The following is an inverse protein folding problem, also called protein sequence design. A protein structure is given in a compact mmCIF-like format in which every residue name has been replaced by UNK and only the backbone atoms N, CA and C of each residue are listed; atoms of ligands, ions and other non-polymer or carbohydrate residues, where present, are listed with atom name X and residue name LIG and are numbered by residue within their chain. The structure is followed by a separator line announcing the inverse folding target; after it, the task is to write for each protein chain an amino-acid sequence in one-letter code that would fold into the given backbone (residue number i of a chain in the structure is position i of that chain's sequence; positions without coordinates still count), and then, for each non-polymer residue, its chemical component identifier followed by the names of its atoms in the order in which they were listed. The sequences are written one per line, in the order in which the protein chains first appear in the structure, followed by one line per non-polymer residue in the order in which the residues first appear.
data_IF_685482218229
#
_entry.id   IF_685482218229
#
_cell.length_a   1.000
_cell.length_b   1.000
_cell.length_c   1.000
_cell.angle_alpha   90.00
_cell.angle_beta   90.00
_cell.angle_gamma   90.00
#
_symmetry.space_group_name_H-M   'P 1'
#
loop_
_entity.id
_entity.type
_entity.pdbx_description
1 polymer ?
#
# COMPACT_ATOMS: atom_id res chain seq x y z
N UNK A 1 -39.86 -10.53 64.91
CA UNK A 1 -39.46 -11.00 63.57
C UNK A 1 -39.58 -10.06 62.24
N UNK A 2 -38.44 -9.54 61.77
CA UNK A 2 -37.41 -9.37 61.16
C UNK A 2 -38.38 -9.18 59.78
N UNK A 3 -38.14 -7.73 59.36
CA UNK A 3 -36.97 -7.16 58.70
C UNK A 3 -37.25 -7.31 56.84
N UNK A 4 -37.18 -6.19 56.10
CA UNK A 4 -36.78 -4.93 55.36
C UNK A 4 -36.38 -5.64 54.17
N UNK A 5 -37.07 -4.18 53.19
CA UNK A 5 -36.07 -3.74 51.89
C UNK A 5 -36.22 -2.81 51.34
N UNK A 6 -35.17 -2.07 52.05
CA UNK A 6 -34.86 -0.40 51.97
C UNK A 6 -33.92 -0.68 50.13
N UNK A 7 -34.48 0.22 49.24
CA UNK A 7 -33.42 0.34 47.81
C UNK A 7 -32.89 1.72 48.31
N UNK A 8 -32.07 1.37 48.23
CA UNK A 8 -30.71 2.65 48.35
C UNK A 8 -30.33 3.29 47.08
N UNK A 9 -30.78 4.68 46.70
CA UNK A 9 -30.16 4.75 45.49
C UNK A 9 -28.79 5.73 46.00
N UNK A 10 -27.75 5.50 45.48
CA UNK A 10 -26.03 6.34 45.37
C UNK A 10 -25.99 6.65 44.25
N UNK A 11 -26.09 8.15 44.42
CA UNK A 11 -25.44 8.79 43.03
C UNK A 11 -24.15 9.74 43.82
N UNK A 12 -22.95 9.38 42.96
CA UNK A 12 -21.94 10.13 42.82
C UNK A 12 -21.28 11.34 42.21
N UNK A 13 -21.54 12.25 43.05
CA UNK A 13 -21.36 13.56 42.18
C UNK A 13 -19.80 13.98 43.00
N UNK A 14 -18.87 13.91 41.88
CA UNK A 14 -17.62 14.10 42.12
C UNK A 14 -17.48 15.60 41.93
N UNK A 15 -16.81 16.37 42.96
CA UNK A 15 -17.00 18.36 43.02
C UNK A 15 -15.11 17.98 43.05
N UNK A 16 -14.25 18.62 41.89
CA UNK A 16 -13.13 19.15 41.46
C UNK A 16 -13.38 20.38 42.43
N UNK A 17 -12.32 20.82 43.19
CA UNK A 17 -11.95 21.57 43.93
C UNK A 17 -10.61 22.79 43.33
N UNK A 18 -11.10 23.80 42.76
CA UNK A 18 -9.81 24.91 42.28
C UNK A 18 -9.10 25.47 43.32
N UNK A 19 -8.14 25.15 43.45
CA UNK A 19 -7.17 25.62 43.81
C UNK A 19 -5.57 26.75 43.13
N UNK A 20 -6.14 28.10 43.30
CA UNK A 20 -5.24 29.37 42.78
C UNK A 20 -4.11 29.17 43.14
N UNK A 21 -2.78 28.80 42.93
CA UNK A 21 -1.26 29.82 43.34
C UNK A 21 -0.72 30.75 42.26
N UNK A 22 -0.65 31.86 42.66
CA UNK A 22 0.61 32.85 41.61
C UNK A 22 1.61 32.61 42.27
N UNK A 23 2.83 32.50 41.62
CA UNK A 23 3.85 33.55 41.88
C UNK A 23 5.25 33.37 40.43
N UNK A 24 5.17 33.97 39.65
CA UNK A 24 6.15 34.77 38.88
C UNK A 24 7.14 34.03 38.21
N UNK A 25 7.43 34.81 37.31
CA UNK A 25 9.05 35.18 36.61
C UNK A 25 9.50 34.40 35.48
N UNK A 26 9.70 34.79 33.86
CA UNK A 26 10.46 35.09 33.45
C UNK A 26 10.87 33.96 33.09
N UNK A 27 10.62 33.08 31.94
CA UNK A 27 10.89 32.48 31.14
C UNK A 27 11.13 32.56 29.28
N UNK A 28 12.76 33.25 29.22
CA UNK A 28 12.50 33.13 28.11
C UNK A 28 11.79 33.10 27.00
N UNK A 29 11.39 33.76 26.09
CA UNK A 29 10.73 33.59 24.31
C UNK A 29 12.01 32.58 24.20
N UNK A 30 12.16 31.03 24.47
CA UNK A 30 12.79 30.37 23.24
C UNK A 30 11.82 30.20 22.25
N UNK A 31 11.10 30.89 21.46
CA UNK A 31 10.97 30.44 20.15
C UNK A 31 10.66 28.17 20.10
N UNK A 32 10.02 27.81 20.18
CA UNK A 32 9.89 26.37 20.36
C UNK A 32 9.80 26.28 19.05
N UNK A 33 11.19 26.11 17.97
CA UNK A 33 11.32 25.24 17.45
C UNK A 33 11.02 23.52 17.25
N UNK A 34 9.44 23.74 17.22
CA UNK A 34 9.40 22.36 17.42
C UNK A 34 10.03 21.73 15.92
N UNK A 35 10.86 20.87 15.69
CA UNK A 35 10.94 20.36 14.23
C UNK A 35 9.56 20.49 13.18
N UNK A 36 9.13 20.67 12.22
CA UNK A 36 8.30 20.37 11.28
C UNK A 36 7.86 19.09 11.41
N UNK A 37 6.69 18.84 11.67
CA UNK A 37 6.28 17.02 11.74
C UNK A 37 6.57 16.92 10.54
N UNK A 38 7.78 16.08 10.01
CA UNK A 38 8.44 15.21 8.85
C UNK A 38 6.63 14.33 7.87
N UNK A 39 6.39 15.14 7.57
CA UNK A 39 5.23 14.57 6.82
C UNK A 39 6.14 13.88 5.41
N UNK A 40 6.50 12.52 5.00
CA UNK A 40 7.27 12.17 3.98
C UNK A 40 6.35 13.02 3.09
N UNK A 41 7.41 13.34 2.04
CA UNK A 41 6.76 13.73 0.74
C UNK A 41 6.66 12.95 -0.07
N UNK A 42 5.16 12.66 -0.20
CA UNK A 42 4.45 11.95 -0.89
C UNK A 42 4.95 11.91 -2.30
N UNK A 43 5.28 10.70 -3.21
CA UNK A 43 5.57 10.91 -4.74
C UNK A 43 5.05 9.50 -5.27
N UNK A 44 5.07 9.86 -6.55
CA UNK A 44 3.74 8.58 -7.61
C UNK A 44 5.31 8.70 -8.79
N UNK A 45 5.73 7.39 -8.15
CA UNK A 45 6.73 6.94 -9.34
C UNK A 45 6.40 6.78 -10.92
N UNK A 46 7.73 6.78 -11.81
CA UNK A 46 7.34 6.85 -12.77
C UNK A 46 7.47 5.45 -13.33
N UNK A 47 6.60 4.38 -13.27
CA UNK A 47 7.07 2.72 -13.99
C UNK A 47 6.63 2.19 -15.60
N UNK A 48 6.61 4.00 -15.93
CA UNK A 48 5.97 3.69 -17.33
C UNK A 48 7.24 2.55 -18.25
N UNK A 49 6.63 1.40 -18.93
CA UNK A 49 7.40 0.79 -19.41
C UNK A 49 8.12 -0.53 -18.92
N UNK A 50 8.60 -0.51 -17.43
CA UNK A 50 9.27 -1.29 -16.61
C UNK A 50 8.54 -2.35 -16.20
N UNK A 51 9.50 -3.13 -16.09
CA UNK A 51 9.49 -4.25 -15.36
C UNK A 51 9.87 -4.81 -14.60
N UNK A 52 8.73 -4.68 -13.24
CA UNK A 52 9.20 -4.89 -12.21
C UNK A 52 8.25 -5.49 -10.95
N UNK A 53 8.84 -5.98 -9.92
CA UNK A 53 8.61 -7.35 -8.66
C UNK A 53 7.71 -6.25 -7.72
N UNK A 54 6.99 -6.70 -7.03
CA UNK A 54 6.28 -5.93 -6.09
C UNK A 54 6.55 -6.73 -5.06
N UNK A 55 7.28 -6.44 -4.07
CA UNK A 55 7.66 -6.64 -2.68
C UNK A 55 6.62 -6.23 -1.44
N UNK A 56 6.24 -6.89 -0.37
CA UNK A 56 5.91 -6.50 0.28
C UNK A 56 6.37 -7.59 1.62
N UNK A 57 6.07 -7.04 3.00
CA UNK A 57 6.43 -7.92 4.23
C UNK A 57 6.58 -9.01 4.03
N UNK A 58 5.50 -9.98 3.80
CA UNK A 58 4.74 -11.16 3.41
C UNK A 58 4.86 -12.02 2.18
N UNK A 59 5.66 -11.38 1.10
CA UNK A 59 5.50 -11.92 -0.29
C UNK A 59 6.18 -11.50 -1.02
N UNK A 60 6.09 -11.64 -2.28
CA UNK A 60 6.10 -10.45 -3.67
C UNK A 60 5.19 -11.24 -4.40
N UNK A 61 4.82 -10.34 -5.30
CA UNK A 61 3.55 -10.31 -5.68
C UNK A 61 3.62 -11.46 -7.16
N UNK A 62 2.92 -12.91 -7.83
CA UNK A 62 2.51 -13.66 -8.53
C UNK A 62 1.39 -13.79 -8.75
N UNK A 63 0.73 -14.44 -9.90
CA UNK A 63 0.00 -14.85 -10.02
C UNK A 63 0.08 -16.82 -9.74
N UNK A 64 -1.26 -16.87 -9.48
CA UNK A 64 -1.45 -18.54 -8.74
C UNK A 64 -1.22 -19.25 -10.30
N UNK A 65 -2.19 -18.94 -11.06
CA UNK A 65 -1.39 -19.62 -12.67
C UNK A 65 -1.62 -17.97 -13.85
N UNK A 66 -0.86 -18.58 -15.23
CA UNK A 66 -1.32 -17.43 -15.93
C UNK A 66 -2.44 -17.68 -17.06
N UNK A 67 -3.69 -17.30 -16.15
CA UNK A 67 -4.85 -17.55 -16.71
C UNK A 67 -5.31 -16.59 -16.64
N UNK A 68 -6.74 -15.67 -17.78
CA UNK A 68 -7.58 -15.48 -16.68
C UNK A 68 -8.35 -16.14 -15.60
N UNK A 69 -8.66 -14.96 -14.58
CA UNK A 69 -9.48 -15.48 -13.56
C UNK A 69 -8.42 -15.73 -12.52
N UNK A 70 -7.37 -16.09 -12.73
CA UNK A 70 -6.24 -16.63 -11.72
C UNK A 70 -5.76 -15.49 -10.70
N UNK A 71 -6.18 -15.96 -9.32
CA UNK A 71 -5.92 -15.10 -8.37
C UNK A 71 -4.10 -14.61 -7.98
N UNK A 72 -3.93 -13.18 -7.99
CA UNK A 72 -2.96 -12.76 -7.65
C UNK A 72 -2.42 -12.99 -6.06
N UNK A 73 -1.41 -13.31 -5.86
CA UNK A 73 -1.00 -14.35 -4.24
C UNK A 73 0.40 -13.46 -3.90
N UNK A 74 0.74 -13.86 -2.87
CA UNK A 74 1.60 -13.29 -2.57
C UNK A 74 3.58 -13.96 -2.51
N UNK A 75 3.20 -15.11 -3.52
CA UNK A 75 4.20 -15.75 -4.35
C UNK A 75 4.54 -15.46 -5.70
N UNK A 76 5.65 -14.92 -5.93
CA UNK A 76 6.38 -14.94 -7.55
C UNK A 76 5.97 -16.32 -8.06
N UNK A 77 5.80 -16.50 -9.38
CA UNK A 77 5.95 -17.49 -9.76
C UNK A 77 6.79 -17.83 -11.01
N UNK A 78 7.76 -16.75 -10.67
CA UNK A 78 8.99 -16.56 -11.87
C UNK A 78 10.37 -16.86 -11.11
N UNK A 79 10.19 -16.91 -9.86
CA UNK A 79 11.71 -17.08 -9.77
C UNK A 79 11.65 -17.62 -7.70
N UNK A 80 12.68 -18.23 -7.65
CA UNK A 80 13.14 -18.74 -6.00
C UNK A 80 13.43 -17.68 -5.15
N UNK A 81 14.17 -16.46 -6.01
CA UNK A 81 14.78 -15.23 -5.56
C UNK A 81 13.69 -14.07 -5.92
N UNK A 82 14.32 -12.85 -4.73
CA UNK A 82 13.25 -11.60 -4.66
C UNK A 82 13.68 -10.76 -5.88
N UNK A 83 12.89 -10.25 -6.09
CA UNK A 83 13.60 -9.26 -7.37
C UNK A 83 12.73 -9.86 -8.69
N UNK A 84 12.38 -10.72 -8.94
CA UNK A 84 11.74 -11.38 -10.04
C UNK A 84 10.45 -10.50 -10.43
N UNK A 85 10.78 -9.82 -12.04
CA UNK A 85 9.76 -9.20 -12.62
C UNK A 85 8.39 -9.92 -12.43
N UNK A 86 7.28 -9.83 -12.33
CA UNK A 86 5.90 -10.21 -12.57
C UNK A 86 5.02 -9.40 -13.63
N UNK A 87 5.10 -8.31 -13.40
CA UNK A 87 4.65 -7.15 -13.95
C UNK A 87 4.90 -5.88 -14.45
N UNK A 88 4.21 -5.25 -15.95
CA UNK A 88 4.45 -4.23 -16.43
C UNK A 88 3.47 -3.30 -15.80
N UNK A 89 3.68 -2.26 -16.03
CA UNK A 89 3.40 -0.97 -15.37
C UNK A 89 3.15 0.18 -16.55
N UNK A 90 2.07 -0.18 -17.18
CA UNK A 90 1.46 1.04 -18.23
C UNK A 90 0.81 1.93 -17.97
N UNK A 91 1.07 3.69 -18.27
CA UNK A 91 0.20 4.73 -17.96
C UNK A 91 -1.12 4.28 -18.56
N UNK A 92 -1.97 4.72 -18.11
CA UNK A 92 -3.50 4.75 -18.62
C UNK A 92 -3.90 6.01 -19.56
N UNK A 93 -2.86 7.09 -19.22
CA UNK A 93 -2.75 8.29 -19.79
C UNK A 93 -1.76 9.07 -19.55
N UNK A 94 -1.24 9.65 -20.65
CA UNK A 94 -0.03 10.43 -20.28
C UNK A 94 0.44 11.45 -19.76
N UNK A 95 0.80 11.77 -19.06
CA UNK A 95 1.26 13.20 -18.24
C UNK A 95 -0.19 13.46 -16.61
N UNK A 96 -0.73 12.64 -16.49
CA UNK A 96 -1.81 12.96 -15.27
C UNK A 96 -1.22 12.64 -14.07
N UNK A 97 -1.56 13.46 -13.35
CA UNK A 97 -0.91 13.11 -11.80
C UNK A 97 -2.44 13.58 -10.99
N UNK A 98 -2.86 12.31 -9.70
CA UNK A 98 -1.65 11.03 -9.56
C UNK A 98 -1.52 10.17 -10.92
N UNK A 99 -0.43 9.08 -11.41
CA UNK A 99 -0.26 8.64 -12.25
C UNK A 99 -0.89 7.62 -12.29
N UNK A 100 -1.31 7.24 -13.26
CA UNK A 100 -2.46 5.54 -13.00
C UNK A 100 -2.09 4.65 -14.08
N UNK A 101 -1.91 3.40 -13.78
CA UNK A 101 -1.55 2.15 -14.17
C UNK A 101 -2.38 1.11 -14.47
N UNK A 102 -2.47 0.48 -15.88
CA UNK A 102 -2.33 -0.86 -16.00
C UNK A 102 -1.12 -1.61 -15.69
N UNK A 103 -1.43 -2.90 -14.93
CA UNK A 103 -0.45 -3.67 -14.32
C UNK A 103 -0.32 -5.40 -15.27
N UNK A 104 0.26 -5.24 -15.95
CA UNK A 104 0.13 -5.86 -17.01
C UNK A 104 1.09 -7.37 -16.64
N UNK A 105 0.62 -8.83 -16.98
CA UNK A 105 1.59 -9.77 -16.79
C UNK A 105 3.17 -9.67 -17.49
N UNK A 106 4.12 -10.00 -17.08
CA UNK A 106 5.40 -9.83 -17.86
C UNK A 106 5.64 -10.42 -19.27
N UNK A 107 5.13 -11.73 -19.22
CA UNK A 107 5.15 -12.29 -20.48
C UNK A 107 4.09 -12.48 -21.37
N UNK A 108 2.79 -12.23 -20.42
CA UNK A 108 1.54 -11.91 -21.05
C UNK A 108 0.91 -10.58 -21.39
N UNK A 109 0.68 -9.37 -22.22
CA UNK A 109 0.72 -8.31 -21.90
C UNK A 109 -1.14 -7.81 -22.16
N UNK A 110 -1.51 -9.29 -22.69
CA UNK A 110 -3.05 -9.26 -22.66
C UNK A 110 -3.93 -9.49 -21.53
N UNK A 111 -3.05 -9.75 -20.24
CA UNK A 111 -3.59 -10.58 -18.74
C UNK A 111 -3.14 -9.05 -18.29
N UNK A 112 -4.42 -8.94 -17.06
CA UNK A 112 -4.19 -7.75 -16.57
C UNK A 112 -4.69 -7.87 -14.80
N UNK A 113 -3.99 -7.36 -13.78
CA UNK A 113 -3.71 -7.18 -12.56
C UNK A 113 -5.51 -6.73 -12.65
N UNK A 114 -6.96 -7.34 -12.32
CA UNK A 114 -8.16 -6.29 -11.88
C UNK A 114 -8.82 -7.02 -10.73
N UNK A 115 -10.13 -6.09 -10.02
CA UNK A 115 -10.57 -6.37 -9.31
C UNK A 115 -11.45 -7.35 -9.47
N UNK A 116 -12.28 -8.94 -8.47
CA UNK A 116 -13.40 -9.70 -8.61
C UNK A 116 -13.25 -10.28 -7.52
N UNK A 117 -14.85 -9.44 -7.02
CA UNK A 117 -15.33 -9.68 -5.49
C UNK A 117 -14.63 -9.31 -4.60
N UNK A 118 -13.84 -8.31 -4.66
CA UNK A 118 -12.89 -7.66 -3.85
C UNK A 118 -11.25 -8.33 -3.71
N UNK A 119 -11.03 -9.39 -4.79
CA UNK A 119 -9.99 -9.83 -4.58
C UNK A 119 -9.41 -9.24 -5.96
N UNK A 120 -7.69 -9.58 -6.32
CA UNK A 120 -6.91 -9.49 -7.46
C UNK A 120 -6.91 -10.49 -7.86
N UNK A 121 -7.14 -10.53 -9.16
CA UNK A 121 -7.62 -11.97 -10.39
C UNK A 121 -6.76 -10.94 -11.62
N UNK A 122 -5.49 -11.99 -12.18
CA UNK A 122 -5.66 -11.52 -13.81
C UNK A 122 -6.87 -11.69 -14.76
N UNK A 123 -6.93 -10.80 -15.51
CA UNK A 123 -8.24 -10.51 -16.37
C UNK A 123 -7.85 -10.45 -17.88
N UNK A 124 -8.83 -10.84 -18.87
CA UNK A 124 -8.61 -10.36 -20.19
C UNK A 124 -8.41 -8.48 -20.10
N UNK A 125 -6.96 -7.86 -20.91
CA UNK A 125 -7.30 -6.16 -20.98
C UNK A 125 -8.48 -5.79 -21.72
N UNK A 126 -9.28 -4.82 -20.62
CA UNK A 126 -10.06 -4.23 -21.55
C UNK A 126 -9.77 -2.43 -20.76
N UNK A 127 -9.09 -1.60 -21.05
CA UNK A 127 -8.66 -0.36 -21.21
C UNK A 127 -10.16 0.56 -20.73
N UNK A 128 -11.03 0.34 -21.24
CA UNK A 128 -12.33 1.10 -20.61
C UNK A 128 -12.59 0.49 -19.08
N UNK A 129 -12.66 -0.58 -18.75
CA UNK A 129 -12.41 -1.17 -17.24
C UNK A 129 -12.03 -0.39 -16.41
N UNK A 130 -12.63 0.17 -15.58
CA UNK A 130 -12.18 1.03 -14.13
C UNK A 130 -11.38 0.17 -13.03
N UNK A 131 -12.16 -1.02 -13.18
CA UNK A 131 -11.30 -2.15 -12.23
C UNK A 131 -9.96 -2.56 -12.55
N UNK A 132 -9.43 -2.44 -13.31
CA UNK A 132 -8.16 -2.76 -13.68
C UNK A 132 -7.18 -1.64 -14.07
N UNK A 133 -7.60 -0.40 -13.52
CA UNK A 133 -6.96 0.77 -13.32
C UNK A 133 -6.23 1.02 -11.90
N UNK A 134 -5.10 1.27 -11.31
CA UNK A 134 -4.62 1.36 -10.64
C UNK A 134 -3.50 2.78 -9.99
N UNK A 135 -3.58 3.13 -8.88
CA UNK A 135 -2.86 3.81 -8.29
C UNK A 135 -1.62 4.10 -7.34
N UNK A 136 -0.27 4.33 -7.23
CA UNK A 136 0.99 3.95 -6.81
C UNK A 136 1.08 4.94 -6.06
N UNK A 137 1.41 5.30 -4.43
CA UNK A 137 2.09 6.66 -4.09
C UNK A 137 3.29 5.89 -2.84
N UNK A 138 4.30 6.36 -2.93
CA UNK A 138 5.38 6.00 -2.42
C UNK A 138 5.56 7.24 -1.20
N UNK A 139 6.47 6.83 -0.19
CA UNK A 139 7.74 7.62 0.27
C UNK A 139 8.75 8.38 0.15
N UNK A 140 9.25 7.07 -1.18
CA UNK A 140 9.81 7.40 -1.88
C UNK A 140 9.97 6.70 -2.98
N UNK A 141 10.78 7.50 -4.12
CA UNK A 141 10.89 7.21 -5.78
C UNK A 141 12.04 7.91 -6.17
N UNK A 142 12.61 6.69 -6.50
CA UNK A 142 14.01 7.00 -7.68
C UNK A 142 13.14 7.81 -8.89
N UNK A 143 14.25 8.50 -9.98
CA UNK A 143 13.75 8.62 -10.96
C UNK A 143 15.04 8.16 -12.45
N UNK A 144 15.96 7.59 -11.92
CA UNK A 144 16.52 7.31 -12.56
C UNK A 144 17.12 5.87 -12.78
N UNK A 145 16.39 4.60 -12.34
CA UNK A 145 16.16 3.40 -12.06
C UNK A 145 15.83 2.26 -13.89
N UNK A 146 15.90 3.32 -14.61
CA UNK A 146 14.77 2.78 -16.15
C UNK A 146 17.00 1.97 -16.47
N UNK A 147 16.22 1.04 -16.88
CA UNK A 147 17.81 0.25 -17.46
C UNK A 147 18.27 -0.54 -16.33
N UNK A 148 18.34 -0.49 -14.97
CA UNK A 148 19.40 -1.18 -14.49
C UNK A 148 18.62 -2.05 -14.08
N UNK A 149 19.74 -3.07 -13.29
CA UNK A 149 19.04 -4.37 -12.76
C UNK A 149 19.20 -4.39 -11.38
N UNK A 150 18.20 -5.15 -10.91
CA UNK A 150 17.87 -5.67 -9.20
C UNK A 150 17.84 -4.30 -8.68
N UNK A 151 17.35 -3.29 -9.09
CA UNK A 151 17.47 -1.85 -8.47
C UNK A 151 16.38 -1.50 -7.95
N UNK A 152 16.60 -1.02 -6.60
CA UNK A 152 14.78 -0.48 -6.00
C UNK A 152 14.69 0.70 -5.93
N UNK A 153 13.42 0.49 -7.09
CA UNK A 153 13.07 1.84 -7.76
C UNK A 153 11.75 2.59 -7.22
N UNK A 154 11.51 2.11 -5.79
CA UNK A 154 10.45 2.62 -5.05
C UNK A 154 10.26 1.92 -3.61
N UNK A 155 9.80 2.55 -2.11
CA UNK A 155 9.81 1.89 -1.21
C UNK A 155 8.61 2.87 -0.37
N UNK A 156 7.87 1.85 0.59
CA UNK A 156 6.95 2.15 1.35
C UNK A 156 5.86 3.01 0.67
N UNK A 157 5.44 1.94 -0.32
CA UNK A 157 4.41 2.57 -1.28
C UNK A 157 3.13 1.22 -1.03
N UNK A 158 2.12 2.40 -1.17
CA UNK A 158 0.84 1.79 -1.18
C UNK A 158 0.26 1.64 -2.50
N UNK A 159 -0.57 0.96 -3.50
CA UNK A 159 -1.07 0.64 -4.24
C UNK A 159 -3.08 0.68 -4.11
N UNK A 160 -3.44 1.43 -4.52
CA UNK A 160 -5.06 1.71 -4.26
C UNK A 160 -5.71 1.70 -5.64
N UNK A 161 -6.89 1.15 -5.78
CA UNK A 161 -8.03 1.33 -6.66
C UNK A 161 -8.73 2.96 -6.47
N UNK A 162 -8.59 3.51 -7.84
CA UNK A 162 -9.23 4.97 -7.99
C UNK A 162 -10.65 4.65 -7.69
N UNK A 163 -11.04 2.89 -8.15
CA UNK A 163 -12.57 2.84 -8.26
C UNK A 163 -13.12 2.47 -6.79
N UNK A 164 -12.91 1.87 -5.97
CA UNK A 164 -13.30 1.87 -5.00
C UNK A 164 -12.56 2.35 -3.59
N UNK A 165 -11.37 3.44 -3.67
CA UNK A 165 -10.64 4.27 -2.83
C UNK A 165 -10.12 2.91 -1.86
N UNK A 166 -9.99 1.70 -1.99
CA UNK A 166 -9.63 0.68 -1.22
C UNK A 166 -7.47 0.49 -1.68
N UNK A 167 -6.92 0.23 -0.65
CA UNK A 167 -5.92 -0.02 -1.09
C UNK A 167 -4.83 -1.67 -0.84
N UNK A 168 -4.40 -1.72 -1.44
CA UNK A 168 -4.06 -3.90 -1.47
C UNK A 168 -3.28 -4.16 -0.33
N UNK A 169 -4.20 -5.09 -0.33
CA UNK A 169 -3.18 -5.75 1.18
C UNK A 169 -3.23 -7.27 1.22
N UNK A 170 -1.74 -7.69 1.73
CA UNK A 170 -1.12 -9.35 1.52
C UNK A 170 -2.33 -10.20 2.65
N UNK A 171 -2.53 -11.24 1.94
CA UNK A 171 -2.86 -12.10 2.54
C UNK A 171 -2.17 -12.78 4.26
N UNK A 172 -2.71 -13.13 4.60
CA UNK A 172 -1.92 -14.07 5.76
C UNK A 172 -0.82 -14.83 5.55
N UNK A 173 -0.85 -15.68 4.63
CA UNK A 173 0.22 -16.54 4.21
C UNK A 173 0.12 -15.96 2.24
N UNK A 174 1.25 -16.64 1.99
CA UNK A 174 2.01 -16.14 0.70
C UNK A 174 0.90 -16.78 -0.23
N UNK A 175 0.02 -17.70 -0.08
CA UNK A 175 -0.96 -18.21 -1.25
C UNK A 175 -2.03 -17.86 -0.88
N UNK A 176 -2.89 -16.56 -0.16
CA UNK A 176 -4.00 -16.33 -0.16
C UNK A 176 -4.07 -15.09 -1.14
N UNK A 177 -5.17 -15.04 -1.71
CA UNK A 177 -5.24 -13.94 -2.56
C UNK A 177 -4.81 -12.69 -2.19
N UNK A 178 -4.32 -11.44 -2.29
CA UNK A 178 -4.43 -10.20 -2.28
C UNK A 178 -5.90 -9.79 -2.77
N UNK A 179 -6.18 -9.04 -1.46
CA UNK A 179 -7.16 -8.62 -1.16
C UNK A 179 -7.40 -6.64 -1.22
N UNK A 180 -8.69 -6.39 -1.03
CA UNK A 180 -9.09 -5.05 -0.96
C UNK A 180 -9.41 -4.60 0.11
N UNK A 181 -9.02 -3.67 0.84
CA UNK A 181 -9.37 -3.11 2.44
C UNK A 181 -9.06 -1.50 2.34
N UNK A 182 -9.62 -1.10 3.85
CA UNK A 182 -9.38 0.31 3.46
C UNK A 182 -7.90 0.85 3.94
N UNK A 183 -7.18 1.64 2.63
CA UNK A 183 -6.05 2.25 2.80
C UNK A 183 -5.65 2.72 4.50
N UNK A 184 -4.40 1.96 5.00
CA UNK A 184 -3.99 2.33 5.81
C UNK A 184 -2.54 2.20 5.90
N UNK A 185 -1.47 3.31 5.85
CA UNK A 185 0.44 3.73 5.92
C UNK A 185 0.72 3.18 7.40
N UNK A 186 -0.31 2.53 8.18
CA UNK A 186 0.33 1.79 9.20
C UNK A 186 0.08 0.34 8.95
N UNK A 187 -0.50 -0.17 8.26
CA UNK A 187 -0.32 -1.62 8.24
C UNK A 187 0.65 -2.28 6.83
N UNK A 188 1.65 -2.69 7.71
CA UNK A 188 2.82 -3.21 7.07
C UNK A 188 2.64 -4.58 5.88
N UNK A 189 1.23 -5.16 5.63
CA UNK A 189 1.11 -5.81 4.72
C UNK A 189 0.28 -5.15 3.18
N UNK A 190 -0.42 -3.75 3.45
CA UNK A 190 -0.36 -2.39 2.60
C UNK A 190 0.65 -1.89 1.97
N UNK A 191 2.48 -1.86 2.57
CA UNK A 191 3.39 -1.18 1.82
C UNK A 191 3.97 -2.29 0.74
N UNK A 192 4.57 -1.65 0.11
CA UNK A 192 5.48 -2.46 -1.30
C UNK A 192 6.44 -1.95 -1.47
N UNK A 193 7.43 -2.06 -1.35
CA UNK A 193 8.55 -2.11 -2.20
C UNK A 193 8.72 -2.21 -4.21
N UNK A 194 9.30 -1.67 -4.59
CA UNK A 194 8.95 -2.15 -6.17
C UNK A 194 10.85 -2.11 -6.56
N UNK A 195 10.83 -3.03 -7.32
CA UNK A 195 12.25 -3.69 -7.99
C UNK A 195 12.38 -3.83 -9.49
N UNK A 196 13.33 -3.20 -9.74
CA UNK A 196 13.83 -3.44 -11.63
C UNK A 196 13.77 -5.14 -11.57
N UNK A 197 13.96 -5.85 -12.53
CA UNK A 197 13.95 -7.14 -12.90
C UNK A 197 15.46 -7.08 -12.99
N UNK A 198 16.37 -8.39 -12.51
CA UNK A 198 17.63 -8.37 -12.64
C UNK A 198 18.00 -8.87 -14.70
N UNK A 199 18.09 -8.32 -15.61
CA UNK A 199 18.50 -8.84 -16.69
C UNK A 199 18.93 -10.01 -16.59
N UNK A 200 19.70 -10.66 -15.62
CA UNK A 200 20.45 -11.87 -15.50
C UNK A 200 19.14 -13.54 -15.82
N UNK A 201 17.83 -12.96 -15.33
CA UNK A 201 16.84 -13.41 -15.09
C UNK A 201 16.05 -13.77 -16.34
N UNK A 202 16.12 -12.78 -17.43
CA UNK A 202 15.09 -13.42 -18.51
C UNK A 202 16.09 -13.58 -19.58
N UNK A 203 17.58 -14.52 -19.44
CA UNK A 203 18.35 -15.59 -20.51
C UNK A 203 18.77 -14.49 -21.94
N UNK A 204 19.25 -13.99 -21.73
CA UNK A 204 20.11 -12.88 -22.85
C UNK A 204 22.05 -13.01 -22.13
#
# INVERSE_FOLDING_TARGET
MLLSNAFLVISLTLSASLESGSAYSLFRRTSSFFPRDWEPEICNPDFEGSALSVVGNHGEWGAESIEPGSHIIGTSTRGAEIANADFHFTLTHNGETPRRYVIQDVDHADLVVGIVNNKLQLQNLNISDPTQIWSVQCEFCDSGFAGEDAYLAAYDCTISSPTTEECVELGLNKTQPLTLVPCSRRDEKQLFQFWTANATARGE
#
